data_IF_752440895533
#
_entry.id   IF_752440895533
#
_cell.length_a   1.000
_cell.length_b   1.000
_cell.length_c   1.000
_cell.angle_alpha   90.00
_cell.angle_beta   90.00
_cell.angle_gamma   90.00
#
_symmetry.space_group_name_H-M   'P 1'
#
loop_
_entity.id
_entity.type
_entity.pdbx_description
1 polymer ?
#
# COMPACT_ATOMS: atom_id res chain seq x y z
N UNK A 1 -5.10 -12.18 -2.70
CA UNK A 1 -4.54 -10.95 -3.69
C UNK A 1 -3.64 -10.05 -2.25
N UNK A 2 -2.85 -8.88 -2.81
CA UNK A 2 -2.07 -8.11 -2.28
C UNK A 2 -2.17 -6.65 -2.41
N UNK A 3 -2.66 -5.76 -1.45
CA UNK A 3 -2.29 -4.52 -1.67
C UNK A 3 -1.30 -3.63 -1.16
N UNK A 4 -0.51 -3.42 -1.97
CA UNK A 4 1.00 -2.30 -1.61
C UNK A 4 0.50 -0.82 -1.36
N UNK A 5 0.69 -0.09 -0.40
CA UNK A 5 0.40 1.37 -0.32
C UNK A 5 2.41 1.93 0.90
N UNK A 6 2.42 3.07 0.42
CA UNK A 6 3.69 3.55 0.63
C UNK A 6 3.95 5.10 0.40
N UNK A 7 5.14 5.67 1.23
CA UNK A 7 4.98 6.99 0.92
C UNK A 7 6.68 7.25 1.28
N UNK A 8 7.24 7.86 0.35
CA UNK A 8 8.60 8.18 0.34
C UNK A 8 9.22 7.16 -0.34
N UNK A 9 10.46 6.72 -1.28
CA UNK A 9 10.99 6.38 -1.97
C UNK A 9 11.87 5.31 -1.06
N UNK A 10 12.17 5.71 -0.15
CA UNK A 10 13.36 5.08 0.58
C UNK A 10 12.20 3.54 1.45
N UNK A 11 11.15 3.75 1.63
CA UNK A 11 10.03 2.97 2.14
C UNK A 11 9.32 2.18 1.17
N UNK A 12 9.28 3.01 -0.04
CA UNK A 12 8.75 2.19 -1.66
C UNK A 12 9.44 0.75 -1.84
N UNK A 13 10.82 0.55 -1.08
CA UNK A 13 12.14 -0.11 -1.90
C UNK A 13 11.57 -1.22 -0.81
N UNK A 14 11.39 -0.95 0.56
CA UNK A 14 11.10 -2.04 1.51
C UNK A 14 9.99 -2.15 1.46
N UNK A 15 8.61 -1.80 1.20
CA UNK A 15 7.41 -2.54 0.89
C UNK A 15 7.77 -3.56 -0.67
N UNK A 16 8.65 -2.80 -1.51
CA UNK A 16 8.29 -3.87 -2.81
C UNK A 16 9.28 -4.98 -2.18
N UNK A 17 10.28 -5.02 -1.86
CA UNK A 17 11.25 -5.84 -1.31
C UNK A 17 10.34 -7.28 -0.97
N UNK A 18 9.67 -6.99 0.44
CA UNK A 18 8.64 -7.69 1.35
C UNK A 18 7.30 -7.82 0.15
N UNK A 19 7.28 -7.62 -0.48
CA UNK A 19 6.40 -7.58 -1.75
C UNK A 19 7.12 -9.15 -2.60
N UNK A 20 8.34 -8.54 -3.03
CA UNK A 20 8.75 -9.79 -4.27
C UNK A 20 9.40 -10.81 -3.23
N UNK A 21 9.26 -10.93 -1.73
CA UNK A 21 9.42 -12.28 -1.28
C UNK A 21 8.47 -13.37 -0.86
N UNK A 22 7.07 -12.46 -1.17
CA UNK A 22 5.96 -12.90 -0.92
C UNK A 22 5.48 -13.71 -2.25
N UNK A 23 5.81 -13.11 -3.57
CA UNK A 23 5.64 -13.42 -4.45
C UNK A 23 6.42 -14.46 -5.12
N UNK A 24 7.45 -14.35 -4.82
CA UNK A 24 8.66 -15.36 -5.11
C UNK A 24 7.66 -16.84 -4.81
N UNK A 25 7.14 -16.92 -3.23
CA UNK A 25 6.12 -18.05 -3.30
C UNK A 25 5.52 -18.26 -3.66
N UNK A 26 4.31 -17.02 -4.00
CA UNK A 26 3.68 -17.14 -4.59
C UNK A 26 2.83 -16.41 -5.96
N UNK A 27 3.60 -16.97 -6.91
CA UNK A 27 3.80 -16.10 -8.82
C UNK A 27 2.44 -15.90 -8.90
N UNK A 28 1.18 -16.47 -8.45
CA UNK A 28 0.22 -16.38 -9.83
C UNK A 28 -0.76 -15.49 -8.44
N UNK A 29 -0.50 -15.06 -7.58
CA UNK A 29 -1.15 -13.81 -6.66
C UNK A 29 -1.44 -12.52 -7.49
N UNK A 30 -2.34 -12.17 -7.38
CA UNK A 30 -3.04 -11.03 -8.24
C UNK A 30 -2.65 -10.04 -6.76
N UNK A 31 -1.96 -8.75 -7.59
CA UNK A 31 -1.10 -7.84 -6.63
C UNK A 31 -1.36 -6.65 -7.84
N UNK A 32 -1.99 -5.78 -6.25
CA UNK A 32 -2.29 -4.61 -6.63
C UNK A 32 -1.27 -3.00 -6.01
N UNK A 33 -0.33 -2.50 -6.87
CA UNK A 33 0.52 -1.81 -5.88
C UNK A 33 0.67 -0.79 -6.59
N UNK A 34 0.83 0.10 -5.40
CA UNK A 34 1.13 2.09 -5.87
C UNK A 34 1.88 2.16 -6.52
N UNK A 35 2.15 3.04 -7.35
CA UNK A 35 2.51 3.56 -8.87
C UNK A 35 3.95 3.25 -8.39
N UNK A 36 4.05 3.73 -7.44
CA UNK A 36 5.85 4.14 -6.77
C UNK A 36 6.46 2.60 -6.72
N UNK A 37 5.71 1.66 -6.14
CA UNK A 37 6.02 0.27 -5.93
C UNK A 37 6.14 -0.42 -7.06
N UNK A 38 4.88 -0.51 -7.63
CA UNK A 38 4.90 -0.86 -9.18
C UNK A 38 6.29 -0.62 -10.14
N UNK A 39 6.52 0.58 -10.26
CA UNK A 39 7.67 0.75 -10.92
C UNK A 39 9.20 0.35 -10.86
N UNK A 40 9.26 -0.14 -8.77
CA UNK A 40 10.18 -0.68 -8.89
C UNK A 40 10.64 -2.06 -9.18
N UNK A 41 9.26 -3.11 -9.33
CA UNK A 41 8.98 -4.47 -9.70
C UNK A 41 8.10 -4.94 -10.80
N UNK A 42 8.13 -4.26 -11.78
CA UNK A 42 7.46 -4.07 -12.92
C UNK A 42 8.10 -5.16 -14.04
N UNK A 43 7.49 -5.48 -14.42
CA UNK A 43 8.39 -7.02 -15.70
C UNK A 43 8.80 -7.95 -15.01
N UNK A 44 8.62 -7.89 -13.43
CA UNK A 44 9.42 -9.16 -12.68
C UNK A 44 7.88 -10.67 -12.59
N UNK A 45 6.80 -9.78 -12.74
CA UNK A 45 5.84 -10.71 -12.16
C UNK A 45 4.32 -10.77 -13.07
N UNK A 46 3.72 -11.57 -13.36
CA UNK A 46 2.50 -11.55 -14.54
C UNK A 46 1.27 -11.19 -13.87
N UNK A 47 0.81 -11.32 -13.05
CA UNK A 47 -0.11 -10.61 -11.72
C UNK A 47 -0.67 -9.44 -11.19
N UNK A 48 0.59 -8.48 -11.61
CA UNK A 48 1.07 -7.40 -11.36
C UNK A 48 0.16 -5.87 -11.58
N UNK A 49 -0.44 -5.14 -10.79
CA UNK A 49 -1.66 -4.31 -11.55
C UNK A 49 -1.22 -2.93 -10.91
N UNK A 50 -0.71 -1.94 -11.72
CA UNK A 50 -0.75 -0.54 -11.22
C UNK A 50 -1.97 -0.09 -10.69
N UNK A 51 -1.80 0.59 -9.63
CA UNK A 51 -2.47 1.75 -9.07
C UNK A 51 -1.92 3.07 -8.76
N UNK A 52 -2.71 4.06 -9.45
CA UNK A 52 -1.88 5.68 -9.87
C UNK A 52 -1.44 5.53 -11.03
N UNK A 53 -0.92 6.70 -11.05
CA UNK A 53 -0.26 7.54 -12.32
C UNK A 53 0.96 8.31 -11.75
N UNK A 54 1.63 9.09 -12.37
CA UNK A 54 2.89 9.83 -12.03
C UNK A 54 2.28 11.00 -12.18
N UNK A 55 1.16 11.13 -13.54
CA UNK A 55 0.22 12.65 -13.31
C UNK A 55 -0.52 12.81 -12.09
N UNK A 56 -0.99 11.84 -11.06
CA UNK A 56 -2.07 12.26 -10.02
C UNK A 56 -0.98 12.97 -9.08
N UNK A 57 -1.07 13.91 -8.83
CA UNK A 57 -1.26 14.23 -7.62
C UNK A 57 -0.95 13.57 -6.29
N UNK A 58 -0.42 13.60 -5.09
CA UNK A 58 -0.02 12.61 -4.16
C UNK A 58 -1.68 12.16 -3.84
N UNK A 59 -1.88 10.54 -3.97
CA UNK A 59 -2.88 10.45 -3.67
C UNK A 59 -3.35 9.91 -2.14
N UNK A 60 -4.26 10.32 -1.53
CA UNK A 60 -4.68 10.18 -0.34
C UNK A 60 -4.85 8.73 0.14
N UNK A 61 -5.04 8.15 1.05
CA UNK A 61 -5.00 6.77 1.38
C UNK A 61 -6.03 6.28 0.86
N UNK A 62 -7.31 6.77 0.97
CA UNK A 62 -8.82 6.75 0.75
C UNK A 62 -8.97 6.64 -0.86
N UNK A 63 -8.16 7.46 -1.46
CA UNK A 63 -8.28 7.23 -3.09
C UNK A 63 -7.70 6.37 -3.69
N UNK A 64 -6.70 6.40 -3.15
CA UNK A 64 -6.06 4.76 -3.72
C UNK A 64 -6.82 3.51 -3.27
N UNK A 65 -7.39 3.16 -1.99
CA UNK A 65 -8.23 2.11 -2.19
C UNK A 65 -9.84 2.54 -2.98
N UNK A 66 -9.83 3.40 -3.21
CA UNK A 66 -11.37 3.64 -4.28
C UNK A 66 -10.88 3.10 -5.58
N UNK A 67 -9.47 3.61 -5.94
CA UNK A 67 -8.78 3.06 -7.32
C UNK A 67 -8.30 1.48 -7.50
N UNK A 68 -8.38 1.36 -6.28
CA UNK A 68 -8.05 -0.48 -5.72
C UNK A 68 -9.47 -1.48 -6.42
N UNK A 69 -10.07 -0.80 -5.57
CA UNK A 69 -11.34 -1.34 -5.80
C UNK A 69 -12.27 -1.30 -7.02
N UNK A 70 -12.24 -0.41 -7.58
CA UNK A 70 -12.33 -0.29 -9.05
C UNK A 70 -11.86 -1.09 -10.09
N UNK A 71 -10.36 -0.82 -10.18
CA UNK A 71 -9.72 -1.58 -10.83
C UNK A 71 -9.90 -3.35 -10.87
N UNK A 72 -10.11 -3.36 -9.49
CA UNK A 72 -10.18 -4.94 -8.50
C UNK A 72 -11.77 -5.34 -9.47
N UNK A 73 -12.88 -4.49 -9.44
CA UNK A 73 -14.20 -4.63 -9.58
C UNK A 73 -13.62 -5.01 -11.30
N UNK A 74 -13.04 -3.71 -11.93
CA UNK A 74 -12.58 -4.39 -13.52
C UNK A 74 -12.66 -5.29 -13.98
N UNK A 75 -11.56 -6.26 -13.57
CA UNK A 75 -10.89 -7.43 -13.70
C UNK A 75 -11.42 -8.12 -13.48
N UNK A 76 -11.96 -8.18 -12.49
CA UNK A 76 -12.67 -9.90 -11.92
C UNK A 76 -14.31 -9.51 -11.83
N UNK A 77 -14.85 -8.52 -12.26
CA UNK A 77 -16.48 -8.22 -12.45
C UNK A 77 -17.09 -8.62 -10.83
N UNK A 78 -16.37 -8.57 -9.67
CA UNK A 78 -17.16 -8.77 -8.37
C UNK A 78 -15.88 -7.89 -7.31
N UNK A 79 -16.53 -7.59 -6.69
CA UNK A 79 -16.16 -6.42 -5.04
C UNK A 79 -14.73 -7.92 -4.30
N UNK A 80 -13.73 -6.44 -4.37
CA UNK A 80 -12.61 -7.76 -3.37
C UNK A 80 -13.58 -8.13 -1.90
N UNK A 81 -12.68 -8.96 -1.55
CA UNK A 81 -13.59 -9.01 0.03
C UNK A 81 -12.53 -9.14 0.96
N UNK A 82 -11.62 -9.98 0.76
CA UNK A 82 -10.21 -10.59 1.81
C UNK A 82 -9.17 -10.00 0.52
N UNK A 83 -7.85 -9.11 1.49
CA UNK A 83 -6.66 -8.51 1.01
C UNK A 83 -5.72 -9.07 2.17
N UNK A 84 -4.27 -9.20 1.40
CA UNK A 84 -3.08 -9.28 2.35
C UNK A 84 -2.94 -7.58 1.90
N UNK A 85 -2.44 -6.78 3.16
CA UNK A 85 -2.01 -5.11 3.01
C UNK A 85 -0.60 -5.58 3.24
N UNK A 86 0.19 -4.65 2.32
CA UNK A 86 1.48 -4.26 2.63
C UNK A 86 1.89 -2.58 2.72
N UNK A 87 1.91 -2.33 3.86
CA UNK A 87 1.88 -1.21 4.26
C UNK A 87 2.92 -0.05 4.89
N UNK A 88 3.36 0.90 5.00
CA UNK A 88 4.13 1.45 6.15
C UNK A 88 2.93 1.74 6.92
N UNK A 89 4.03 1.28 8.27
CA UNK A 89 3.18 1.06 9.72
C UNK A 89 2.35 1.91 10.05
N UNK A 90 2.81 3.18 9.76
CA UNK A 90 1.72 4.50 10.50
C UNK A 90 0.29 4.82 9.43
N UNK A 91 0.55 4.63 8.66
CA UNK A 91 -0.61 4.24 7.08
C UNK A 91 -1.20 2.98 7.38
N UNK A 92 -0.98 1.77 7.98
CA UNK A 92 -1.79 1.38 7.58
C UNK A 92 -3.26 1.29 8.59
N UNK A 93 -3.35 2.10 9.78
CA UNK A 93 -4.14 1.96 10.41
C UNK A 93 -5.59 2.75 9.06
N UNK A 94 -4.94 3.41 8.68
CA UNK A 94 -5.63 4.61 7.66
C UNK A 94 -6.33 3.54 6.63
N UNK A 95 -5.20 2.94 6.43
CA UNK A 95 -5.55 1.42 4.96
C UNK A 95 -6.61 0.60 5.82
N UNK A 96 -6.75 0.38 6.88
CA UNK A 96 -7.65 -0.76 7.44
C UNK A 96 -8.60 -0.40 7.43
N UNK A 97 -8.70 1.05 8.02
CA UNK A 97 -10.33 1.47 8.16
C UNK A 97 -10.97 2.14 6.27
N UNK A 98 -9.76 2.57 5.71
CA UNK A 98 -10.64 2.64 4.09
C UNK A 98 -10.83 1.51 3.41
N UNK A 99 -10.46 -0.08 3.75
CA UNK A 99 -10.67 -1.13 3.32
C UNK A 99 -12.06 -1.63 4.06
N UNK A 100 -12.52 -1.51 5.52
CA UNK A 100 -13.06 -1.36 6.19
C UNK A 100 -14.46 -1.03 5.72
N UNK A 101 -14.47 0.51 5.02
CA UNK A 101 -15.54 1.06 5.07
C UNK A 101 -15.66 0.75 3.40
N UNK A 102 -15.10 -0.05 2.70
CA UNK A 102 -15.82 -0.95 1.27
C UNK A 102 -16.04 -2.03 1.76
N UNK A 103 -15.97 -2.50 2.87
CA UNK A 103 -16.82 -3.99 3.12
C UNK A 103 -15.54 -5.26 2.39
N UNK A 104 -13.62 -4.50 2.77
CA UNK A 104 -12.95 -5.35 2.69
C UNK A 104 -12.18 -5.44 3.99
N UNK A 105 -12.26 -6.69 4.01
CA UNK A 105 -11.29 -7.53 4.99
C UNK A 105 -9.83 -7.62 4.87
N UNK A 106 -8.88 -7.21 5.74
CA UNK A 106 -7.42 -7.30 5.72
C UNK A 106 -7.44 -8.48 6.50
N UNK A 107 -6.97 -9.55 5.63
CA UNK A 107 -6.63 -11.12 6.02
C UNK A 107 -5.08 -10.92 6.63
N UNK A 108 -4.54 -9.98 6.43
CA UNK A 108 -2.59 -10.54 6.37
C UNK A 108 -2.35 -8.88 6.31
N UNK A 109 -1.64 -8.12 7.14
CA UNK A 109 -0.81 -7.20 7.06
C UNK A 109 0.74 -7.23 7.13
N UNK A 110 1.21 -7.29 6.30
CA UNK A 110 2.75 -7.01 6.12
C UNK A 110 3.11 -5.28 6.06
N UNK A 111 3.33 -4.83 7.68
CA UNK A 111 3.78 -3.53 7.95
C UNK A 111 5.34 -3.42 7.81
N UNK A 112 5.54 -2.21 7.73
CA UNK A 112 7.59 -1.40 7.40
C UNK A 112 7.31 -0.51 8.25
N UNK A 113 8.20 -0.29 9.22
CA UNK A 113 8.42 0.03 10.41
C UNK A 113 9.81 1.14 9.82
N UNK A 114 9.91 1.77 8.49
CA UNK A 114 10.40 2.32 8.16
C UNK A 114 10.22 3.85 7.67
N UNK A 115 10.92 4.83 8.47
CA UNK A 115 10.51 6.37 8.74
C UNK A 115 11.47 6.62 7.41
N UNK A 116 10.69 7.65 7.16
CA UNK A 116 11.98 8.62 6.02
C UNK A 116 12.48 9.50 6.22
N UNK A 117 13.57 9.95 7.13
CA UNK A 117 13.70 11.83 7.61
C UNK A 117 14.03 13.12 6.88
N UNK A 118 13.66 12.42 5.41
CA UNK A 118 13.53 13.79 4.64
C UNK A 118 11.66 14.03 3.96
N UNK A 119 11.34 13.26 4.77
CA UNK A 119 9.57 13.28 4.32
C UNK A 119 9.12 14.28 4.27
N UNK A 120 8.22 15.08 3.99
CA UNK A 120 7.96 16.41 3.55
C UNK A 120 6.82 16.91 4.65
N UNK A 121 6.34 15.82 5.13
CA UNK A 121 5.63 15.31 6.50
C UNK A 121 6.23 15.43 8.27
N UNK A 122 6.52 16.05 8.92
CA UNK A 122 7.84 16.47 9.55
C UNK A 122 7.26 15.06 10.94
N UNK A 123 5.83 14.57 11.55
CA UNK A 123 5.77 14.16 12.33
C UNK A 123 5.77 12.39 11.04
N UNK A 124 5.97 12.26 10.68
CA UNK A 124 6.60 10.74 9.96
C UNK A 124 8.07 10.85 9.82
N UNK A 125 9.02 11.72 9.98
CA UNK A 125 9.95 11.47 9.69
C UNK A 125 11.21 10.35 10.87
N UNK A 126 10.55 9.99 11.97
CA UNK A 126 11.08 9.28 13.25
C UNK A 126 10.03 8.79 14.27
N UNK A 127 9.86 8.20 14.84
CA UNK A 127 8.68 7.22 15.57
C UNK A 127 8.30 8.00 16.88
N UNK A 128 9.19 8.91 17.19
CA UNK A 128 8.82 10.30 18.05
C UNK A 128 7.94 10.89 18.25
N UNK A 129 8.21 11.79 16.82
CA UNK A 129 7.50 12.94 16.15
C UNK A 129 5.97 12.79 15.88
N UNK A 130 5.74 10.78 15.30
CA UNK A 130 4.77 10.45 15.30
C UNK A 130 3.61 9.82 16.20
N UNK A 131 4.33 9.72 17.39
CA UNK A 131 3.38 9.31 18.98
C UNK A 131 3.41 10.55 19.14
N UNK A 132 4.27 11.69 19.35
CA UNK A 132 3.50 12.97 19.73
C UNK A 132 1.89 13.37 19.04
N UNK A 133 2.28 13.07 17.34
CA UNK A 133 1.67 13.51 16.69
C UNK A 133 -0.02 12.87 16.66
N UNK A 134 0.02 11.72 16.80
CA UNK A 134 -1.11 10.43 17.62
C UNK A 134 -1.50 10.48 19.03
N UNK A 135 -0.60 10.67 19.84
CA UNK A 135 -1.13 11.34 21.06
C UNK A 135 -2.29 12.60 21.44
N UNK A 136 -1.76 13.45 20.43
CA UNK A 136 -3.17 14.79 20.19
C UNK A 136 -4.19 14.49 19.50
N UNK A 137 -4.84 13.22 19.16
CA UNK A 137 -5.99 13.47 18.65
C UNK A 137 -6.73 12.86 19.75
#
# INVERSE_FOLDING_TARGET
MALSFGKEHDVNIEIAKRLEETLSKNNDLPVFAQWEIFDLIKGKYKNLKRMGDKRYRYLTTAQIIDKFHDKFVETYQAPPTKIALFAQSWHAPRCMVACKNKGIEVVLGEFIDKFSPNDSQPWVRDVLSWVIKEAQK
#
